data_IF_219536881439
#
_entry.id   IF_219536881439
#
_cell.length_a   1.000
_cell.length_b   1.000
_cell.length_c   1.000
_cell.angle_alpha   90.00
_cell.angle_beta   90.00
_cell.angle_gamma   90.00
#
_symmetry.space_group_name_H-M   'P 1'
#
loop_
_entity.id
_entity.type
_entity.pdbx_description
1 polymer ?
#
# COMPACT_ATOMS: atom_id res chain seq x y z
N UNK A 1 6.00 18.35 -4.46
CA UNK A 1 6.20 17.04 -3.95
C UNK A 1 5.49 16.03 -4.85
N UNK A 2 4.35 16.05 -5.24
CA UNK A 2 3.87 15.04 -6.72
C UNK A 2 4.82 14.79 -7.50
N UNK A 3 5.49 15.62 -8.33
CA UNK A 3 6.59 15.49 -9.59
C UNK A 3 7.38 14.36 -8.79
N UNK A 4 8.51 14.70 -7.35
CA UNK A 4 9.03 13.78 -7.01
C UNK A 4 8.39 12.19 -6.60
N UNK A 5 7.04 12.13 -5.87
CA UNK A 5 6.54 10.41 -6.09
C UNK A 5 6.46 10.06 -7.64
N UNK A 6 5.90 10.98 -8.52
CA UNK A 6 5.84 10.51 -10.28
C UNK A 6 7.28 10.52 -10.40
N UNK A 7 8.38 10.44 -10.59
CA UNK A 7 9.73 10.50 -10.65
C UNK A 7 9.98 9.04 -9.86
N UNK A 8 9.89 9.18 -8.85
CA UNK A 8 10.07 7.92 -7.80
C UNK A 8 9.60 6.34 -8.17
N UNK A 9 8.77 6.58 -8.88
CA UNK A 9 7.54 5.47 -9.26
C UNK A 9 8.23 5.03 -10.69
N UNK A 10 8.46 5.95 -11.82
CA UNK A 10 9.52 5.30 -12.75
C UNK A 10 10.28 4.84 -12.51
N UNK A 11 10.81 5.72 -11.88
CA UNK A 11 12.68 5.51 -12.07
C UNK A 11 13.05 4.42 -10.70
N UNK A 12 12.55 3.73 -9.88
CA UNK A 12 12.62 3.63 -8.43
C UNK A 12 13.20 1.87 -8.44
N UNK A 13 12.68 1.28 -9.94
CA UNK A 13 13.16 0.20 -10.12
C UNK A 13 14.30 -0.21 -10.69
N UNK A 14 15.48 0.89 -11.38
CA UNK A 14 16.55 0.88 -11.32
C UNK A 14 17.25 1.91 -10.46
N UNK A 15 16.81 2.34 -9.33
CA UNK A 15 17.57 3.12 -8.63
C UNK A 15 18.01 2.29 -7.29
N UNK A 16 16.83 1.29 -7.17
CA UNK A 16 16.93 0.21 -6.07
C UNK A 16 18.23 -0.74 -6.54
N UNK A 17 18.33 -1.18 -7.47
CA UNK A 17 19.44 -2.38 -8.04
C UNK A 17 20.59 -1.35 -7.84
N UNK A 18 20.82 -0.53 -7.42
CA UNK A 18 22.10 0.44 -7.44
C UNK A 18 22.87 0.88 -6.78
N UNK A 19 21.99 0.35 -5.50
CA UNK A 19 22.10 0.69 -4.09
C UNK A 19 22.11 -0.75 -3.29
N UNK A 20 22.04 -2.00 -4.08
CA UNK A 20 21.81 -3.49 -3.42
C UNK A 20 20.20 -3.88 -2.82
N UNK A 21 19.68 -3.05 -3.37
CA UNK A 21 17.84 -3.47 -2.72
C UNK A 21 17.43 -4.45 -3.76
N UNK A 22 16.71 -5.19 -3.79
CA UNK A 22 15.27 -5.98 -4.44
C UNK A 22 14.31 -4.79 -4.92
N UNK A 23 14.00 -4.67 -6.05
CA UNK A 23 12.96 -3.98 -6.76
C UNK A 23 11.95 -4.27 -6.40
N UNK A 24 11.16 -3.88 -6.39
CA UNK A 24 9.18 -4.70 -6.36
C UNK A 24 9.40 -5.12 -7.57
N UNK A 25 7.95 -5.86 -7.96
CA UNK A 25 7.76 -6.73 -9.16
C UNK A 25 7.15 -4.98 -10.53
N UNK A 26 6.87 -5.78 -11.33
CA UNK A 26 6.32 -4.32 -12.70
C UNK A 26 5.10 -3.92 -11.66
N UNK A 27 4.35 -5.28 -11.84
CA UNK A 27 3.16 -4.68 -11.06
C UNK A 27 2.62 -4.09 -9.98
N UNK A 28 3.68 -4.75 -9.14
CA UNK A 28 3.67 -3.18 -7.62
C UNK A 28 3.81 -1.87 -7.96
N UNK A 29 5.03 -1.38 -9.00
CA UNK A 29 4.66 0.11 -9.27
C UNK A 29 3.47 0.18 -10.19
N UNK A 30 2.77 -0.35 -10.24
CA UNK A 30 1.41 0.64 -11.47
C UNK A 30 0.22 0.19 -10.07
N UNK A 31 0.28 -0.91 -9.23
CA UNK A 31 -0.70 -0.75 -8.44
C UNK A 31 -0.57 0.60 -6.97
N UNK A 32 0.95 1.04 -6.93
CA UNK A 32 0.99 2.49 -6.46
C UNK A 32 1.22 3.82 -6.95
N UNK A 33 1.22 3.43 -8.54
CA UNK A 33 0.41 4.75 -9.22
C UNK A 33 -0.95 4.63 -8.63
N UNK A 34 -1.85 3.76 -9.35
CA UNK A 34 -2.81 3.80 -8.98
C UNK A 34 -3.70 4.17 -7.75
N UNK A 35 -3.30 3.35 -6.62
CA UNK A 35 -3.29 3.69 -5.05
C UNK A 35 -2.69 5.84 -5.01
N UNK A 36 -1.60 6.10 -5.43
CA UNK A 36 -1.51 7.55 -5.26
C UNK A 36 -2.54 8.31 -5.75
N UNK A 37 -2.61 7.93 -7.37
CA UNK A 37 -3.94 8.74 -8.41
C UNK A 37 -5.16 8.71 -7.54
N UNK A 38 -5.37 7.97 -6.80
CA UNK A 38 -6.78 7.26 -5.64
C UNK A 38 -6.73 8.13 -4.66
N UNK A 39 -5.66 8.88 -4.18
CA UNK A 39 -5.24 9.33 -2.65
C UNK A 39 -5.89 8.22 -1.62
N UNK A 40 -5.83 7.28 -2.20
CA UNK A 40 -5.92 6.05 -1.10
C UNK A 40 -4.52 6.07 0.11
N UNK A 41 -5.68 6.22 1.32
CA UNK A 41 -4.57 6.33 2.76
C UNK A 41 -5.48 5.33 3.65
N UNK A 42 -4.09 5.04 5.05
CA UNK A 42 -4.42 3.56 5.95
C UNK A 42 -3.06 3.08 5.42
N UNK A 43 -3.80 1.84 5.70
CA UNK A 43 -2.95 0.42 6.01
C UNK A 43 -3.77 -0.43 5.59
N UNK A 44 -3.57 -1.61 4.77
CA UNK A 44 -3.98 -2.71 4.31
C UNK A 44 -4.14 -3.65 5.45
N UNK A 45 -2.70 -3.43 6.37
CA UNK A 45 -3.15 -4.25 7.70
C UNK A 45 -3.89 -3.91 8.40
N UNK A 46 -4.94 -4.10 9.23
CA UNK A 46 -6.41 -3.86 9.30
C UNK A 46 -5.70 -4.23 11.23
N UNK A 47 -4.14 -3.43 11.64
CA UNK A 47 -3.64 -3.46 12.94
C UNK A 47 -2.91 -4.74 13.31
N UNK A 48 -3.46 -6.18 12.44
CA UNK A 48 -2.71 -7.17 12.71
C UNK A 48 -1.86 -7.76 11.85
N UNK A 49 -0.82 -8.81 12.18
CA UNK A 49 0.60 -8.62 11.19
C UNK A 49 -0.17 -9.89 10.84
N UNK A 50 0.15 -9.65 8.95
CA UNK A 50 -0.06 -11.37 8.15
C UNK A 50 1.00 -11.59 7.77
N UNK A 51 1.71 -12.50 8.65
CA UNK A 51 2.82 -13.00 7.99
C UNK A 51 2.40 -14.35 6.35
N UNK A 52 3.14 -15.07 5.67
CA UNK A 52 3.08 -15.49 4.72
C UNK A 52 2.08 -15.05 3.55
N UNK A 53 2.47 -13.55 3.55
CA UNK A 53 1.47 -13.08 2.37
C UNK A 53 2.12 -12.74 1.36
N UNK A 54 2.26 -12.63 0.16
CA UNK A 54 2.93 -11.97 -0.90
C UNK A 54 2.30 -10.48 -1.12
N UNK A 55 3.82 -9.66 -1.23
CA UNK A 55 3.73 -8.14 -1.76
C UNK A 55 2.83 -7.76 -2.54
N UNK A 56 2.38 -8.59 -3.94
CA UNK A 56 1.22 -8.53 -4.87
C UNK A 56 -0.34 -8.77 -4.27
N UNK A 57 0.04 -9.58 -3.16
CA UNK A 57 -1.48 -9.90 -2.76
C UNK A 57 -1.62 -8.44 -1.66
N UNK A 58 -0.99 -8.14 -0.99
CA UNK A 58 -1.07 -6.93 -0.11
C UNK A 58 -1.06 -5.56 -0.90
N UNK A 59 -0.58 -5.26 -2.16
CA UNK A 59 -0.93 -4.29 -2.94
C UNK A 59 -2.26 -4.07 -3.93
N UNK A 60 -2.85 -5.44 -3.63
CA UNK A 60 -4.16 -5.70 -4.62
C UNK A 60 -5.50 -5.13 -3.46
N UNK A 61 -5.16 -5.57 -2.64
CA UNK A 61 -5.84 -4.38 -1.13
C UNK A 61 -6.44 -3.21 -1.33
N UNK A 62 -7.34 -2.84 -0.88
CA UNK A 62 -7.88 -1.23 -0.24
C UNK A 62 -7.80 -0.96 0.83
N UNK A 63 -6.69 -0.44 1.43
CA UNK A 63 -6.05 0.56 2.56
C UNK A 63 -7.73 0.64 3.36
N UNK A 64 -7.71 0.72 4.72
CA UNK A 64 -8.91 0.85 5.43
C UNK A 64 -8.35 1.92 6.51
N UNK A 65 -8.88 3.32 6.99
CA UNK A 65 -8.60 3.87 7.56
C UNK A 65 -9.11 3.45 8.93
N UNK A 66 -8.23 3.86 10.02
CA UNK A 66 -8.56 3.28 11.17
C UNK A 66 -9.52 3.38 12.26
N UNK A 67 -10.38 4.73 11.66
CA UNK A 67 -12.01 5.07 12.03
C UNK A 67 -13.14 4.43 11.49
N UNK A 68 -12.81 4.12 10.46
CA UNK A 68 -13.96 3.20 9.54
C UNK A 68 -13.95 1.66 10.66
N UNK A 69 -12.68 1.13 10.85
CA UNK A 69 -12.56 -0.29 11.69
C UNK A 69 -13.39 0.18 12.93
N UNK A 70 -12.87 1.13 13.98
CA UNK A 70 -13.56 1.51 15.10
C UNK A 70 -14.85 1.97 15.12
N UNK A 71 -15.24 2.41 14.23
CA UNK A 71 -17.04 2.73 14.11
C UNK A 71 -17.49 1.47 13.93
N UNK A 72 -16.99 0.57 12.84
CA UNK A 72 -17.50 -0.94 12.77
C UNK A 72 -17.57 -2.01 14.63
N UNK A 73 -16.80 -1.40 15.08
CA UNK A 73 -16.09 -2.20 16.42
C UNK A 73 -16.85 -1.63 16.95
N UNK A 74 -17.34 -0.24 17.13
CA UNK A 74 -18.36 -0.17 18.08
C UNK A 74 -20.00 0.18 17.31
N UNK A 75 -20.02 -0.63 16.36
CA UNK A 75 -21.30 -1.15 15.55
C UNK A 75 -21.80 -2.65 16.45
N UNK A 76 -21.04 -2.96 16.17
CA UNK A 76 -20.67 -5.03 16.43
C UNK A 76 -20.68 -5.21 18.07
N UNK A 77 -21.13 -4.19 19.03
CA UNK A 77 -20.43 -4.71 19.98
C UNK A 77 -22.06 -4.39 21.24
N UNK A 78 -23.09 -3.78 20.38
CA UNK A 78 -24.45 -3.30 20.67
C UNK A 78 -25.42 -4.23 19.49
N UNK A 79 -25.02 -5.45 19.87
CA UNK A 79 -25.59 -6.71 19.48
C UNK A 79 -25.70 -7.80 19.92
#
# INVERSE_FOLDING_TARGET
>A
MRAFVEFYLNNAKNLATTVGYIPLPDEGYQLAKVQYHKAEIGTTFEGVPEPNVTIAEVLRRQAKFQTEQEAKRASNSNQ
#
